data_IF_717086636063
#
_entry.id   IF_717086636063
#
_cell.length_a   1.000
_cell.length_b   1.000
_cell.length_c   1.000
_cell.angle_alpha   90.00
_cell.angle_beta   90.00
_cell.angle_gamma   90.00
#
_symmetry.space_group_name_H-M   'P 1'
#
loop_
_entity.id
_entity.type
_entity.pdbx_description
1 polymer ?
#
# COMPACT_ATOMS: atom_id res chain seq x y z
N UNK A 1 -6.58 18.45 -30.31
CA UNK A 1 -5.54 18.15 -28.68
C UNK A 1 -6.41 17.47 -27.33
N UNK A 2 -6.36 16.34 -27.18
CA UNK A 2 -6.84 15.40 -26.16
C UNK A 2 -6.21 15.81 -24.65
N UNK A 3 -6.89 16.96 -24.03
CA UNK A 3 -6.52 17.01 -22.68
C UNK A 3 -6.44 15.74 -21.67
N UNK A 4 -5.11 15.33 -21.53
CA UNK A 4 -4.94 13.90 -20.82
C UNK A 4 -5.63 14.09 -19.18
N UNK A 5 -5.83 13.22 -19.00
CA UNK A 5 -6.84 13.05 -17.61
C UNK A 5 -6.45 13.29 -16.93
N UNK A 6 -4.47 13.35 -16.46
CA UNK A 6 -3.93 13.72 -15.14
C UNK A 6 -3.86 15.45 -15.78
N UNK A 7 -4.05 15.78 -16.49
CA UNK A 7 -3.97 17.92 -16.93
C UNK A 7 -5.00 17.95 -16.71
N UNK A 8 -6.35 17.22 -16.57
CA UNK A 8 -7.63 17.76 -16.10
C UNK A 8 -7.53 17.67 -14.76
N UNK A 9 -7.26 16.25 -13.95
CA UNK A 9 -7.41 16.80 -12.40
C UNK A 9 -6.27 17.44 -11.71
N UNK A 10 -5.10 17.82 -12.36
CA UNK A 10 -4.52 18.78 -12.29
C UNK A 10 -4.84 20.13 -12.08
N UNK A 11 -5.83 20.04 -13.65
CA UNK A 11 -6.24 21.95 -13.52
C UNK A 11 -7.42 22.06 -12.40
N UNK A 12 -8.53 20.82 -12.38
CA UNK A 12 -9.35 21.03 -10.96
C UNK A 12 -8.56 20.73 -9.59
N UNK A 13 -7.48 20.66 -9.21
CA UNK A 13 -6.64 20.57 -7.80
C UNK A 13 -6.02 22.10 -7.68
N UNK A 14 -5.57 22.62 -9.23
CA UNK A 14 -5.26 24.06 -9.44
C UNK A 14 -6.39 25.18 -8.91
N UNK A 15 -7.73 25.01 -9.43
CA UNK A 15 -8.62 25.60 -9.57
C UNK A 15 -9.35 25.59 -8.74
N UNK A 16 -9.99 24.07 -8.15
CA UNK A 16 -11.11 24.07 -7.25
C UNK A 16 -11.03 23.61 -5.87
N UNK A 17 -9.50 23.49 -5.49
CA UNK A 17 -8.88 22.93 -4.46
C UNK A 17 -8.38 24.05 -3.49
N UNK A 18 -9.03 24.60 -2.04
CA UNK A 18 -8.20 25.09 -1.53
C UNK A 18 -6.67 25.08 -1.25
N UNK A 19 -5.76 26.46 -1.38
CA UNK A 19 -4.49 26.13 -1.49
C UNK A 19 -3.89 25.41 -0.11
N UNK A 20 -4.60 25.79 0.98
CA UNK A 20 -3.88 24.84 2.73
C UNK A 20 -4.23 23.41 2.29
N UNK A 21 -5.00 22.63 1.61
CA UNK A 21 -5.18 21.80 1.13
C UNK A 21 -4.27 21.31 0.16
N UNK A 22 -4.06 22.03 -0.74
CA UNK A 22 -2.96 21.58 -1.65
C UNK A 22 -1.24 21.36 -1.00
N UNK A 23 -1.29 22.29 -0.28
CA UNK A 23 -0.25 22.07 0.29
C UNK A 23 0.13 20.90 1.70
N UNK A 24 -0.84 20.59 2.09
CA UNK A 24 -1.25 19.23 3.29
C UNK A 24 -0.90 18.03 2.01
N UNK A 25 -1.30 18.01 1.01
CA UNK A 25 -1.03 16.92 0.10
C UNK A 25 -0.18 16.66 -0.57
N UNK A 26 1.02 17.97 -0.68
CA UNK A 26 1.96 18.10 -1.27
C UNK A 26 3.27 17.35 0.19
N UNK A 27 2.86 17.94 1.47
CA UNK A 27 3.52 17.39 2.36
C UNK A 27 3.36 16.07 2.28
N UNK A 28 2.28 15.25 2.00
CA UNK A 28 2.38 14.11 2.60
C UNK A 28 2.52 13.07 0.86
N UNK A 29 2.42 13.68 0.12
CA UNK A 29 3.41 12.92 -0.91
C UNK A 29 4.86 13.15 -0.61
N UNK A 30 5.57 14.10 -0.30
CA UNK A 30 7.05 14.30 0.22
C UNK A 30 7.56 13.38 1.07
N UNK A 31 6.59 12.64 2.06
CA UNK A 31 6.54 12.11 2.95
C UNK A 31 6.68 10.43 2.82
N UNK A 32 5.38 10.23 2.13
CA UNK A 32 5.45 8.99 1.05
C UNK A 32 6.75 8.57 0.27
N UNK A 33 7.27 9.14 -0.10
CA UNK A 33 9.18 9.00 -0.79
C UNK A 33 9.63 8.78 -0.27
N UNK A 34 9.76 9.55 1.38
CA UNK A 34 10.71 9.27 2.72
C UNK A 34 10.19 7.87 2.82
N UNK A 35 9.35 7.05 3.33
CA UNK A 35 8.59 6.33 3.88
C UNK A 35 9.33 5.09 2.96
N UNK A 36 9.13 5.12 1.39
CA UNK A 36 9.25 4.33 0.48
C UNK A 36 10.93 3.61 0.08
N UNK A 37 11.56 5.17 0.59
CA UNK A 37 13.11 4.74 0.45
C UNK A 37 13.57 4.60 1.92
N UNK A 38 12.83 5.11 2.89
CA UNK A 38 13.33 4.02 4.41
C UNK A 38 13.10 2.73 4.53
N UNK A 39 11.86 2.65 4.32
CA UNK A 39 11.49 1.12 3.66
C UNK A 39 12.38 0.30 3.14
N UNK A 40 12.81 0.43 1.83
CA UNK A 40 13.87 -0.01 1.12
C UNK A 40 15.63 -0.63 1.76
N UNK A 41 15.53 0.76 2.81
CA UNK A 41 16.82 0.66 3.20
C UNK A 41 16.77 -0.69 4.19
N UNK A 42 15.56 -0.03 5.14
CA UNK A 42 15.73 -1.04 6.41
C UNK A 42 15.53 -2.82 5.69
N UNK A 43 15.24 -2.96 4.63
CA UNK A 43 14.89 -3.92 3.61
C UNK A 43 16.27 -4.62 4.00
N UNK A 44 17.41 -3.59 3.37
CA UNK A 44 18.64 -4.09 3.19
C UNK A 44 19.35 -3.99 4.38
N UNK A 45 19.27 -3.77 5.14
CA UNK A 45 19.92 -3.48 6.69
C UNK A 45 19.06 -4.86 7.10
N UNK A 46 18.19 -5.49 7.15
CA UNK A 46 17.69 -6.56 7.97
C UNK A 46 18.01 -7.71 7.05
N UNK A 47 18.34 -8.19 5.71
CA UNK A 47 18.90 -8.65 4.92
C UNK A 47 20.36 -9.49 5.17
N UNK A 48 20.85 -7.94 5.30
CA UNK A 48 22.37 -7.81 6.12
C UNK A 48 22.62 -8.74 7.16
N UNK A 49 21.85 -8.20 7.84
CA UNK A 49 21.42 -8.85 9.52
C UNK A 49 21.14 -10.43 9.57
N UNK A 50 20.08 -10.74 8.74
CA UNK A 50 20.21 -12.32 8.33
C UNK A 50 21.16 -13.44 7.55
N UNK A 51 21.37 -12.59 6.63
CA UNK A 51 22.96 -13.05 6.18
C UNK A 51 23.87 -13.70 7.28
N UNK A 52 23.96 -12.41 8.08
CA UNK A 52 25.52 -12.32 9.76
C UNK A 52 24.98 -13.53 10.19
N UNK A 53 23.53 -13.94 9.89
CA UNK A 53 23.28 -15.22 11.47
C UNK A 53 23.46 -16.39 10.43
N UNK A 54 22.97 -16.08 9.74
CA UNK A 54 23.17 -17.65 8.78
C UNK A 54 24.99 -17.93 8.77
N UNK A 55 25.56 -17.16 8.39
CA UNK A 55 26.52 -17.18 8.45
C UNK A 55 28.10 -17.08 9.61
N UNK A 56 27.00 -17.35 10.60
CA UNK A 56 27.55 -17.57 12.09
C UNK A 56 28.64 -16.34 12.53
N UNK A 57 28.57 -14.95 12.02
CA UNK A 57 29.50 -14.21 12.39
C UNK A 57 29.65 -13.64 13.61
N UNK A 58 30.62 -13.26 14.06
CA UNK A 58 30.93 -13.18 15.48
C UNK A 58 29.81 -12.12 16.38
N UNK A 59 29.67 -12.46 17.30
CA UNK A 59 28.31 -11.79 18.07
C UNK A 59 28.51 -9.97 18.21
N UNK A 60 29.55 -9.19 18.29
CA UNK A 60 30.06 -7.76 18.06
C UNK A 60 29.27 -7.55 16.54
N UNK A 61 29.09 -8.45 15.37
CA UNK A 61 28.70 -7.93 14.25
C UNK A 61 27.61 -7.90 14.04
N UNK A 62 26.87 -9.02 14.43
CA UNK A 62 25.54 -9.34 14.72
C UNK A 62 25.11 -8.43 15.53
N UNK A 63 25.33 -7.96 16.58
CA UNK A 63 24.90 -6.95 17.50
C UNK A 63 25.00 -5.35 17.08
N UNK A 64 26.00 -4.87 16.17
CA UNK A 64 26.10 -4.25 15.54
C UNK A 64 24.69 -3.58 14.33
N UNK A 65 24.76 -4.74 13.57
CA UNK A 65 23.81 -4.92 12.55
C UNK A 65 22.47 -5.14 13.14
N UNK A 66 21.71 -5.58 14.21
CA UNK A 66 20.84 -5.73 15.14
C UNK A 66 20.33 -4.23 15.13
N UNK A 67 21.54 -3.34 16.06
CA UNK A 67 21.14 -1.94 16.33
C UNK A 67 20.87 -1.43 14.80
N UNK A 68 21.62 -1.46 14.15
CA UNK A 68 21.25 -0.57 12.84
C UNK A 68 19.62 -0.73 12.06
N UNK A 69 19.86 -2.06 12.29
CA UNK A 69 18.06 -2.55 11.72
C UNK A 69 16.93 -1.96 12.76
N UNK A 70 17.05 -2.10 14.21
CA UNK A 70 16.14 -1.05 14.77
C UNK A 70 16.41 0.11 14.86
N UNK A 71 17.46 0.84 14.61
CA UNK A 71 17.39 2.00 14.56
C UNK A 71 16.50 2.16 13.04
N UNK A 72 16.61 1.81 11.75
CA UNK A 72 16.15 2.52 10.50
C UNK A 72 14.36 1.81 11.06
N UNK A 73 14.15 0.94 11.59
CA UNK A 73 13.04 0.42 11.94
C UNK A 73 12.25 2.03 12.67
N UNK A 74 12.97 2.41 13.50
CA UNK A 74 12.38 3.35 14.71
C UNK A 74 12.11 4.59 13.84
N UNK A 75 12.83 4.93 12.70
CA UNK A 75 12.84 6.16 11.64
C UNK A 75 11.23 6.03 10.61
N UNK A 76 11.34 4.64 10.57
CA UNK A 76 9.87 4.41 9.54
C UNK A 76 8.88 4.23 10.09
N UNK A 77 8.40 3.99 11.69
CA UNK A 77 7.54 4.42 12.57
C UNK A 77 7.22 5.69 13.00
N UNK A 78 8.12 6.62 12.88
CA UNK A 78 8.57 8.43 13.08
C UNK A 78 7.79 8.69 11.44
N UNK A 79 8.07 8.11 10.80
CA UNK A 79 7.39 8.51 9.26
C UNK A 79 5.85 8.43 8.96
N UNK A 80 5.79 7.19 9.89
CA UNK A 80 4.66 6.71 9.75
C UNK A 80 3.60 7.82 10.60
N UNK A 81 4.20 7.93 11.80
CA UNK A 81 3.57 9.05 12.76
C UNK A 81 3.10 10.41 12.18
N UNK A 82 4.07 10.84 11.80
CA UNK A 82 4.02 11.97 10.79
C UNK A 82 3.56 12.34 9.67
N UNK A 83 3.20 11.02 9.01
CA UNK A 83 1.98 10.91 7.73
C UNK A 83 0.42 10.78 8.80
N UNK A 84 0.25 10.23 9.71
CA UNK A 84 -1.16 9.81 10.17
C UNK A 84 -1.43 11.63 10.90
N UNK A 85 -0.14 12.41 11.30
CA UNK A 85 -0.60 13.64 11.71
C UNK A 85 -0.84 14.61 10.49
N UNK A 86 -0.45 14.44 9.22
CA UNK A 86 -0.35 15.31 7.89
C UNK A 86 -2.53 14.51 7.45
N UNK A 87 -2.51 13.65 7.51
CA UNK A 87 -3.70 13.14 6.90
C UNK A 87 -4.66 13.59 7.99
N UNK A 88 -4.85 13.46 9.37
CA UNK A 88 -5.55 14.47 10.46
C UNK A 88 -5.69 15.58 9.96
N UNK A 89 -4.61 16.28 9.86
CA UNK A 89 -4.79 17.44 9.52
C UNK A 89 -5.67 18.22 8.10
N UNK A 90 -5.09 17.27 7.37
CA UNK A 90 -5.69 17.44 6.03
C UNK A 90 -7.88 16.82 5.97
N UNK A 91 -7.17 15.93 6.83
CA UNK A 91 -9.24 15.64 6.96
C UNK A 91 -9.91 17.23 7.63
N UNK A 92 -8.86 17.80 8.88
CA UNK A 92 -9.96 18.61 9.80
C UNK A 92 -10.10 19.94 8.67
N UNK A 93 -8.86 20.46 7.42
CA UNK A 93 -9.38 21.43 6.99
C UNK A 93 -10.21 20.68 5.81
N UNK A 94 -10.75 19.76 5.31
CA UNK A 94 -11.42 19.04 4.51
C UNK A 94 -12.96 19.45 4.92
N UNK A 95 -13.05 19.06 6.40
CA UNK A 95 -14.22 19.62 6.98
C UNK A 95 -14.60 20.43 7.74
N UNK A 96 -13.67 21.38 7.92
CA UNK A 96 -13.79 22.84 7.97
C UNK A 96 -14.38 23.13 6.41
N UNK A 97 -14.43 22.92 5.55
CA UNK A 97 -14.55 23.65 4.02
C UNK A 97 -16.28 23.01 4.00
N UNK A 98 -16.03 21.93 4.11
CA UNK A 98 -17.25 21.14 4.42
C UNK A 98 -18.62 22.01 4.54
N UNK A 99 -18.42 21.92 6.14
CA UNK A 99 -19.49 22.72 7.30
C UNK A 99 -19.80 24.17 6.87
N UNK A 100 -18.45 24.86 6.43
CA UNK A 100 -18.61 25.85 6.16
C UNK A 100 -20.07 26.15 3.94
N UNK A 101 -19.52 25.40 3.31
CA UNK A 101 -20.37 24.78 1.98
C UNK A 101 -21.62 24.38 2.62
N UNK A 102 -21.92 23.66 3.30
CA UNK A 102 -23.12 23.29 4.25
C UNK A 102 -23.77 24.09 4.74
N UNK A 103 -23.79 25.59 6.00
CA UNK A 103 -24.08 26.55 6.07
C UNK A 103 -24.21 27.49 5.17
N UNK A 104 -23.55 27.76 4.15
CA UNK A 104 -23.86 28.84 2.97
C UNK A 104 -24.95 28.17 2.24
N UNK A 105 -25.40 26.74 1.84
CA UNK A 105 -25.96 26.08 1.21
C UNK A 105 -27.46 26.05 1.87
N UNK A 106 -27.34 25.44 2.74
CA UNK A 106 -28.42 25.56 4.13
C UNK A 106 -29.29 27.29 4.02
N UNK A 107 -28.52 28.37 4.25
CA UNK A 107 -28.90 29.29 4.37
C UNK A 107 -29.09 30.04 3.01
N UNK A 108 -28.78 29.46 1.64
CA UNK A 108 -29.59 29.99 0.53
C UNK A 108 -30.65 29.38 0.09
N UNK A 109 -30.75 27.99 0.74
CA UNK A 109 -32.21 27.01 0.09
C UNK A 109 -32.97 27.35 1.30
N UNK A 110 -32.86 26.91 2.62
CA UNK A 110 -33.74 27.35 3.69
C UNK A 110 -34.21 25.91 4.00
N UNK A 111 -33.20 24.81 3.44
CA UNK A 111 -33.88 23.36 4.31
C UNK A 111 -32.29 22.99 4.68
N UNK A 112 -32.21 21.81 5.91
CA UNK A 112 -31.08 21.22 5.74
C UNK A 112 -31.32 20.19 5.06
N UNK A 113 -29.45 20.02 4.67
CA UNK A 113 -28.69 18.97 3.40
C UNK A 113 -28.52 17.95 4.08
N UNK A 114 -29.88 16.94 3.85
CA UNK A 114 -29.60 15.16 4.58
C UNK A 114 -28.08 15.06 3.63
N UNK A 115 -27.03 14.88 4.22
CA UNK A 115 -25.87 14.38 3.47
C UNK A 115 -26.31 12.66 3.75
N UNK A 116 -26.47 11.96 2.58
CA UNK A 116 -26.49 10.66 2.73
C UNK A 116 -25.33 9.93 2.57
N UNK A 117 -24.43 10.73 2.19
CA UNK A 117 -22.73 9.27 2.66
C UNK A 117 -22.50 9.12 3.82
N UNK A 118 -22.90 10.08 4.99
CA UNK A 118 -22.31 9.85 6.08
C UNK A 118 -22.76 8.58 6.57
N UNK A 119 -24.08 8.56 6.61
CA UNK A 119 -24.66 7.20 6.77
C UNK A 119 -24.08 5.40 6.87
N UNK A 120 -23.42 5.70 5.96
CA UNK A 120 -22.84 3.96 5.33
C UNK A 120 -21.52 3.93 6.51
N UNK A 121 -20.53 4.87 7.47
CA UNK A 121 -19.51 4.77 7.63
C UNK A 121 -19.95 4.79 9.34
N UNK A 122 -20.90 5.91 10.03
CA UNK A 122 -21.47 5.70 11.54
C UNK A 122 -21.77 4.29 11.71
N UNK A 123 -21.89 3.16 11.16
CA UNK A 123 -21.74 2.01 11.87
C UNK A 123 -20.88 0.78 12.02
N UNK A 124 -19.32 1.94 11.62
CA UNK A 124 -17.88 1.21 11.58
C UNK A 124 -17.76 1.34 12.99
N UNK A 125 -17.80 -0.16 14.05
CA UNK A 125 -17.45 0.25 15.53
C UNK A 125 -16.18 0.75 15.16
N UNK A 126 -15.44 1.73 16.14
CA UNK A 126 -14.37 2.06 16.69
C UNK A 126 -12.76 1.31 16.38
N UNK A 127 -11.99 1.74 16.02
CA UNK A 127 -11.09 0.36 15.55
C UNK A 127 -10.07 0.28 16.17
N UNK A 128 -10.37 0.97 17.58
CA UNK A 128 -9.66 0.70 18.52
C UNK A 128 -9.27 -0.52 19.02
N UNK A 129 -9.73 -1.76 18.56
CA UNK A 129 -9.95 -3.18 19.15
C UNK A 129 -9.90 -4.27 18.08
N UNK A 130 -8.98 -4.24 17.30
CA UNK A 130 -8.09 -5.44 16.54
C UNK A 130 -6.54 -5.39 16.86
N UNK A 131 -5.73 -5.31 17.77
CA UNK A 131 -4.51 -6.02 17.76
C UNK A 131 -4.28 -7.28 18.35
N UNK A 132 -5.37 -8.33 17.89
CA UNK A 132 -4.84 -9.43 18.68
C UNK A 132 -5.00 -10.57 17.94
N UNK A 133 -3.92 -10.91 17.17
CA UNK A 133 -3.75 -12.94 16.72
C UNK A 133 -3.80 -12.88 16.38
N UNK A 134 -3.75 -12.97 14.98
CA UNK A 134 -3.54 -13.85 13.80
C UNK A 134 -2.39 -14.68 13.98
N UNK A 135 -2.93 -15.94 14.26
CA UNK A 135 -2.41 -17.28 14.04
C UNK A 135 -3.36 -17.79 12.65
N UNK A 136 -2.55 -18.10 11.97
CA UNK A 136 -3.24 -19.12 10.77
C UNK A 136 -2.57 -20.06 10.70
N UNK A 137 -3.20 -21.30 11.26
CA UNK A 137 -2.36 -22.54 10.67
C UNK A 137 -3.68 -23.07 9.53
N UNK A 138 -3.25 -23.45 8.32
CA UNK A 138 -4.29 -23.73 7.17
C UNK A 138 -5.06 -24.43 7.57
N UNK A 139 -5.95 -24.15 6.53
CA UNK A 139 -6.61 -24.97 5.95
C UNK A 139 -7.49 -24.73 4.10
N UNK A 140 -6.93 -25.61 3.44
CA UNK A 140 -7.78 -25.18 1.90
C UNK A 140 -9.21 -25.36 2.04
N UNK A 141 -10.22 -24.41 1.74
CA UNK A 141 -11.02 -24.87 0.71
C UNK A 141 -11.55 -24.60 -0.98
N UNK A 142 -10.87 -25.35 -1.34
CA UNK A 142 -11.37 -25.80 -3.38
C UNK A 142 -13.13 -25.33 -3.14
N UNK A 143 -13.05 -24.38 -4.40
CA UNK A 143 -14.14 -24.24 -4.90
C UNK A 143 -13.86 -23.43 -5.96
N UNK A 144 -15.00 -24.09 -7.52
CA UNK A 144 -14.74 -24.32 -8.69
C UNK A 144 -15.05 -23.32 -9.25
N UNK A 145 -13.94 -22.88 -10.55
CA UNK A 145 -13.99 -23.07 -11.94
C UNK A 145 -14.89 -21.48 -12.37
N UNK A 146 -15.18 -20.56 -12.36
CA UNK A 146 -15.61 -19.56 -13.54
C UNK A 146 -14.21 -18.79 -14.39
N UNK A 147 -13.70 -19.73 -15.59
CA UNK A 147 -12.83 -19.12 -16.47
C UNK A 147 -13.52 -18.16 -17.49
N UNK A 148 -13.07 -16.43 -16.40
CA UNK A 148 -13.74 -15.76 -17.13
C UNK A 148 -12.76 -15.37 -18.67
N UNK A 149 -13.06 -15.62 -19.50
CA UNK A 149 -13.18 -14.62 -20.73
C UNK A 149 -12.77 -14.14 -21.14
N UNK A 150 -11.71 -13.50 -22.07
CA UNK A 150 -11.12 -11.92 -21.97
C UNK A 150 -12.52 -11.61 -22.69
N UNK A 151 -13.19 -10.51 -21.47
CA UNK A 151 -14.43 -9.20 -21.85
C UNK A 151 -13.68 -7.78 -21.96
N UNK A 152 -14.00 -7.24 -23.30
CA UNK A 152 -13.33 -6.29 -23.50
C UNK A 152 -13.88 -5.07 -22.25
N UNK A 153 -14.35 -5.81 -21.46
CA UNK A 153 -14.61 -4.57 -20.40
C UNK A 153 -13.25 -3.27 -19.77
N UNK A 154 -14.10 -2.07 -19.94
CA UNK A 154 -12.64 -1.25 -19.40
C UNK A 154 -12.96 -1.86 -18.15
N UNK A 155 -10.78 -1.54 -18.02
CA UNK A 155 -10.32 -1.74 -17.03
C UNK A 155 -10.36 -0.85 -15.68
N UNK A 156 -10.81 -1.20 -14.67
CA UNK A 156 -11.50 -0.32 -13.58
C UNK A 156 -10.02 0.42 -13.15
N UNK A 157 -9.91 1.66 -13.61
CA UNK A 157 -8.51 2.96 -13.15
C UNK A 157 -8.14 2.60 -12.18
N UNK A 158 -9.29 2.04 -10.82
CA UNK A 158 -8.75 2.07 -9.11
C UNK A 158 -8.56 0.62 -8.93
N UNK A 159 -8.85 -0.38 -9.96
CA UNK A 159 -8.31 -1.68 -9.67
C UNK A 159 -6.48 -1.69 -9.11
N UNK A 160 -6.00 -2.31 -8.44
CA UNK A 160 -4.85 -2.68 -7.67
C UNK A 160 -3.53 -3.44 -9.43
N UNK A 161 -2.67 -2.35 -9.47
CA UNK A 161 -1.94 -3.43 -10.60
C UNK A 161 -0.27 -4.49 -10.02
N UNK A 162 -0.20 -5.95 -10.20
CA UNK A 162 0.03 -6.56 -9.53
C UNK A 162 1.22 -7.21 -10.52
N UNK A 163 2.33 -7.73 -10.70
CA UNK A 163 3.49 -8.43 -11.12
C UNK A 163 3.97 -7.48 -12.00
N UNK A 164 4.99 -7.80 -12.71
CA UNK A 164 6.15 -7.18 -13.25
C UNK A 164 5.75 -6.36 -14.21
N UNK A 165 4.41 -6.90 -15.08
CA UNK A 165 3.70 -6.07 -15.86
C UNK A 165 2.70 -5.04 -15.29
N UNK A 166 2.57 -4.55 -14.30
CA UNK A 166 2.01 -3.62 -13.47
C UNK A 166 0.81 -3.87 -14.15
N UNK A 167 0.27 -5.35 -14.50
CA UNK A 167 -1.60 -5.37 -14.84
C UNK A 167 -2.04 -5.64 -13.61
N UNK A 168 -3.71 -5.71 -13.87
CA UNK A 168 -4.37 -5.92 -12.98
C UNK A 168 -4.37 -7.52 -13.10
N UNK A 169 -5.35 -7.76 -12.26
CA UNK A 169 -5.40 -9.55 -11.79
C UNK A 169 -6.50 -10.18 -12.85
N UNK A 170 -5.48 -11.27 -14.06
CA UNK A 170 -5.90 -12.20 -14.63
C UNK A 170 -5.63 -13.64 -15.18
N UNK A 171 -6.49 -13.97 -15.27
CA UNK A 171 -6.13 -15.94 -14.97
C UNK A 171 -5.51 -16.48 -14.07
N UNK A 172 -4.18 -17.40 -14.35
CA UNK A 172 -3.93 -18.40 -12.89
C UNK A 172 -2.76 -17.10 -12.23
N UNK A 173 -2.76 -16.62 -11.12
CA UNK A 173 -1.62 -15.87 -10.32
C UNK A 173 -0.97 -16.91 -9.34
N UNK A 174 0.17 -16.59 -9.10
CA UNK A 174 0.43 -17.16 -7.82
C UNK A 174 1.02 -16.33 -6.86
N UNK A 175 0.90 -16.32 -5.64
CA UNK A 175 1.76 -15.40 -4.71
C UNK A 175 3.38 -15.59 -4.63
N UNK A 176 4.23 -14.66 -3.77
CA UNK A 176 5.49 -14.87 -3.56
C UNK A 176 5.03 -15.43 -1.99
N UNK A 177 6.13 -16.03 -1.55
CA UNK A 177 6.26 -16.37 0.14
C UNK A 177 6.95 -15.58 0.52
N UNK A 178 8.14 -14.60 0.68
CA UNK A 178 8.36 -13.54 1.05
C UNK A 178 7.23 -12.27 1.34
N UNK A 179 6.97 -12.54 2.41
CA UNK A 179 5.97 -11.47 3.05
C UNK A 179 6.21 -10.32 2.92
N UNK A 180 7.40 -10.10 2.63
CA UNK A 180 8.55 -8.26 2.65
C UNK A 180 8.00 -8.32 0.99
N UNK A 181 7.69 -9.11 0.29
CA UNK A 181 7.64 -8.87 -1.62
C UNK A 181 6.83 -7.37 -1.87
N UNK A 182 7.06 -6.47 -2.26
CA UNK A 182 6.32 -5.29 -2.81
C UNK A 182 5.01 -5.92 -4.02
N UNK A 183 5.49 -6.55 -4.61
CA UNK A 183 4.42 -7.17 -5.88
C UNK A 183 3.30 -8.36 -5.08
N UNK A 184 3.83 -8.75 -4.29
CA UNK A 184 2.88 -10.13 -3.76
C UNK A 184 2.72 -10.88 -4.55
N UNK A 185 1.86 -10.71 -5.43
CA UNK A 185 1.52 -11.16 -6.62
C UNK A 185 1.96 -11.48 -8.00
N UNK A 186 1.52 -12.53 -8.64
CA UNK A 186 2.15 -12.89 -10.33
C UNK A 186 1.42 -13.72 -11.47
N UNK A 187 1.45 -13.05 -12.33
CA UNK A 187 0.45 -13.63 -13.01
C UNK A 187 1.66 -15.51 -14.04
N UNK A 188 0.88 -16.42 -13.71
CA UNK A 188 1.61 -17.47 -14.05
C UNK A 188 2.27 -17.68 -15.56
N UNK A 189 2.08 -16.49 -16.29
CA UNK A 189 2.72 -16.29 -17.62
C UNK A 189 3.87 -15.45 -17.39
N UNK A 190 3.76 -14.79 -16.86
CA UNK A 190 4.69 -13.66 -16.45
C UNK A 190 5.70 -14.29 -15.30
N UNK A 191 5.20 -15.25 -14.11
CA UNK A 191 6.58 -15.78 -13.46
C UNK A 191 6.86 -17.23 -14.26
N UNK A 192 6.42 -17.94 -15.80
CA UNK A 192 7.13 -18.90 -16.19
C UNK A 192 6.39 -19.95 -15.39
N UNK A 193 5.62 -20.26 -14.81
CA UNK A 193 4.60 -21.41 -14.68
C UNK A 193 3.55 -21.39 -15.39
N UNK A 194 3.55 -22.96 -15.51
CA UNK A 194 2.29 -23.34 -16.25
C UNK A 194 1.52 -24.18 -15.60
N UNK A 195 2.05 -24.44 -13.88
CA UNK A 195 1.21 -25.38 -12.75
C UNK A 195 1.66 -24.72 -12.06
N UNK A 196 1.05 -25.08 -10.66
CA UNK A 196 1.23 -24.49 -9.42
C UNK A 196 2.25 -25.41 -8.96
N UNK A 197 3.79 -24.60 -8.42
CA UNK A 197 4.97 -24.94 -7.89
C UNK A 197 4.18 -26.12 -7.12
N UNK A 198 5.45 -26.57 -6.39
CA UNK A 198 5.29 -27.38 -4.99
C UNK A 198 6.22 -26.90 -4.31
N UNK A 199 5.56 -26.80 -3.06
CA UNK A 199 6.18 -25.83 -2.04
C UNK A 199 5.62 -24.44 -2.14
N UNK A 200 7.08 -23.66 -1.33
CA UNK A 200 7.40 -22.40 -1.66
C UNK A 200 8.08 -21.78 -3.05
N UNK A 201 6.88 -20.81 -3.38
CA UNK A 201 7.46 -20.26 -4.51
C UNK A 201 8.02 -18.63 -4.46
N UNK A 202 9.28 -18.48 -4.76
CA UNK A 202 9.82 -16.72 -4.63
C UNK A 202 10.00 -16.40 -6.19
N UNK A 203 9.54 -15.40 -6.33
CA UNK A 203 9.50 -14.53 -7.70
C UNK A 203 11.03 -13.92 -7.91
N UNK A 204 11.21 -13.28 -8.67
CA UNK A 204 13.04 -13.41 -9.39
C UNK A 204 13.69 -12.19 -8.71
N UNK A 205 13.11 -11.81 -8.36
CA UNK A 205 13.57 -10.41 -7.05
C UNK A 205 14.23 -11.22 -5.73
N UNK A 206 12.71 -11.47 -5.54
CA UNK A 206 12.90 -12.48 -4.04
C UNK A 206 14.05 -14.03 -4.41
N UNK A 207 13.88 -14.36 -5.34
CA UNK A 207 15.01 -15.36 -6.21
C UNK A 207 16.31 -15.13 -6.09
N UNK A 208 16.70 -13.82 -6.64
CA UNK A 208 18.15 -13.62 -6.76
C UNK A 208 18.24 -13.44 -5.26
N UNK A 209 17.68 -12.92 -4.37
CA UNK A 209 17.88 -12.64 -3.28
C UNK A 209 18.46 -13.90 -2.30
N UNK A 210 17.67 -14.93 -2.53
CA UNK A 210 17.76 -16.72 -2.15
C UNK A 210 19.61 -17.24 -2.87
N UNK A 211 19.48 -16.30 -4.03
CA UNK A 211 21.03 -17.22 -5.20
C UNK A 211 22.03 -16.80 -4.32
N UNK A 212 22.08 -15.41 -4.09
CA UNK A 212 22.93 -14.84 -3.21
C UNK A 212 23.42 -14.59 -2.02
N UNK A 213 22.53 -15.69 -1.72
CA UNK A 213 22.63 -16.32 0.08
C UNK A 213 23.62 -17.32 -0.08
N UNK A 214 23.29 -17.95 -1.54
CA UNK A 214 24.50 -19.66 -1.75
C UNK A 214 25.52 -19.48 -2.43
N UNK A 215 26.12 -17.88 -2.39
CA UNK A 215 27.82 -17.81 -2.82
C UNK A 215 28.20 -16.62 -2.32
#
# INVERSE_FOLDING_TARGET
MAANAAHVLDDYLEKAVPPEIRTQLEVLASKDLQYEEARKALFKKRNLYLRAEEKGLGSTLQAALLKKTEKEHAKLLAIIDEKIDIENRLQAVVEAHLSRLESELTGKLGMPLANPFVSVFADIPDAEQRVERVGINGRSRSSPKKRQTLTDEPIDPNEPVYCYCRQVSYGDMIGCDNADCPLEWFHYQCAGLSAPPKGKWYCKECRHLAEMISD
#
